data_IF_009760652802
#
_entry.id   IF_009760652802
#
_cell.length_a   1.000
_cell.length_b   1.000
_cell.length_c   1.000
_cell.angle_alpha   90.00
_cell.angle_beta   90.00
_cell.angle_gamma   90.00
#
_symmetry.space_group_name_H-M   'P 1'
#
loop_
_entity.id
_entity.type
_entity.pdbx_description
1 polymer ?
#
# COMPACT_ATOMS: atom_id res chain seq x y z
N UNK A 1 -6.94 -20.23 23.06
CA UNK A 1 -6.65 -20.13 21.69
C UNK A 1 -7.08 -20.76 20.38
N UNK A 2 -7.83 -19.51 20.22
CA UNK A 2 -9.21 -20.16 18.76
C UNK A 2 -7.95 -20.77 17.64
N UNK A 3 -8.47 -21.90 17.38
CA UNK A 3 -7.82 -22.80 16.89
C UNK A 3 -8.98 -22.40 15.30
N UNK A 4 -8.09 -21.58 14.66
CA UNK A 4 -8.39 -21.13 13.53
C UNK A 4 -7.65 -21.68 12.01
N UNK A 5 -9.66 -22.13 11.44
CA UNK A 5 -9.33 -23.59 10.33
C UNK A 5 -8.45 -22.57 9.29
N UNK A 6 -7.07 -23.51 9.18
CA UNK A 6 -6.43 -23.14 8.31
C UNK A 6 -7.29 -22.89 6.96
N UNK A 7 -8.03 -23.25 6.20
CA UNK A 7 -8.65 -22.86 5.31
C UNK A 7 -9.60 -21.14 5.33
N UNK A 8 -9.85 -20.78 6.69
CA UNK A 8 -10.04 -19.41 7.02
C UNK A 8 -8.77 -18.16 6.75
N UNK A 9 -7.75 -19.14 7.06
CA UNK A 9 -6.50 -18.07 7.46
C UNK A 9 -6.49 -18.12 5.42
N UNK A 10 -6.40 -19.08 4.94
CA UNK A 10 -6.23 -19.02 3.29
C UNK A 10 -6.88 -18.48 2.37
N UNK A 11 -8.39 -18.19 2.49
CA UNK A 11 -9.19 -17.13 1.80
C UNK A 11 -9.00 -16.04 2.53
N UNK A 12 -8.91 -15.69 3.43
CA UNK A 12 -8.59 -14.02 3.74
C UNK A 12 -7.10 -13.70 3.67
N UNK A 13 -5.85 -14.39 3.05
CA UNK A 13 -4.74 -14.27 2.75
C UNK A 13 -5.18 -14.27 1.10
N UNK A 14 -5.52 -14.76 0.18
CA UNK A 14 -6.57 -14.81 -1.17
C UNK A 14 -7.35 -13.41 -1.25
N UNK A 15 -8.09 -12.83 -0.59
CA UNK A 15 -9.05 -12.00 -0.49
C UNK A 15 -7.95 -10.44 -0.46
N UNK A 16 -6.84 -10.79 0.48
CA UNK A 16 -6.09 -9.75 0.74
C UNK A 16 -5.28 -9.19 -0.73
N UNK A 17 -4.85 -10.95 -1.43
CA UNK A 17 -3.70 -10.53 -2.34
C UNK A 17 -4.30 -9.77 -3.73
N UNK A 18 -5.59 -10.53 -3.55
CA UNK A 18 -6.59 -9.55 -5.05
C UNK A 18 -6.95 -8.24 -4.81
N UNK A 19 -7.56 -7.77 -3.69
CA UNK A 19 -7.62 -6.57 -3.38
C UNK A 19 -6.30 -5.72 -3.27
N UNK A 20 -5.43 -5.76 -2.58
CA UNK A 20 -4.26 -4.66 -1.91
C UNK A 20 -2.99 -4.75 -3.22
N UNK A 21 -3.33 -6.31 -3.95
CA UNK A 21 -2.05 -6.30 -4.81
C UNK A 21 -2.33 -6.55 -6.18
N UNK A 22 -3.60 -6.99 -6.11
CA UNK A 22 -3.41 -7.61 -7.85
C UNK A 22 -4.61 -6.35 -8.70
N UNK A 23 -4.99 -5.84 -7.64
CA UNK A 23 -6.02 -3.99 -8.41
C UNK A 23 -5.13 -3.45 -8.66
N UNK A 24 -4.37 -3.11 -8.08
CA UNK A 24 -3.20 -1.70 -8.34
C UNK A 24 -2.79 -2.06 -9.37
N UNK A 25 -1.86 -3.47 -9.67
CA UNK A 25 -1.59 -4.04 -10.54
C UNK A 25 -2.07 -3.81 -11.84
N UNK A 26 -3.16 -4.01 -11.69
CA UNK A 26 -3.81 -4.53 -12.93
C UNK A 26 -4.50 -2.72 -13.53
N UNK A 27 -4.55 -1.68 -12.55
CA UNK A 27 -4.73 -0.62 -12.89
C UNK A 27 -3.09 0.07 -13.09
N UNK A 28 -2.41 0.02 -12.48
CA UNK A 28 -1.01 -0.07 -13.49
C UNK A 28 -0.34 -0.13 -14.84
N UNK A 29 -1.41 -1.26 -15.18
CA UNK A 29 -0.94 -1.78 -16.50
C UNK A 29 -1.75 -1.34 -17.67
N UNK A 30 -2.77 -0.47 -17.31
CA UNK A 30 -3.50 0.25 -18.22
C UNK A 30 -2.81 0.94 -18.85
N UNK A 31 -1.92 2.23 -18.83
CA UNK A 31 -1.27 3.41 -18.76
C UNK A 31 -0.40 2.23 -19.98
N UNK A 32 0.69 1.40 -19.49
CA UNK A 32 1.63 1.03 -20.32
C UNK A 32 0.66 0.79 -21.85
N UNK A 33 -0.42 -0.63 -21.61
CA UNK A 33 -1.11 -1.28 -22.76
C UNK A 33 -1.72 -0.06 -23.60
N UNK A 34 -2.50 0.81 -23.08
CA UNK A 34 -2.70 1.96 -23.66
C UNK A 34 -1.81 2.56 -24.23
N UNK A 35 -0.80 3.08 -23.94
CA UNK A 35 0.51 3.76 -24.94
C UNK A 35 1.06 2.40 -25.85
N UNK A 36 1.09 1.70 -25.57
CA UNK A 36 1.57 0.17 -26.29
C UNK A 36 0.85 0.56 -27.81
N UNK A 37 -0.65 0.35 -27.18
CA UNK A 37 -1.72 -0.18 -28.55
C UNK A 37 -1.48 1.26 -29.36
N UNK A 38 -1.80 2.61 -28.72
CA UNK A 38 -1.61 3.93 -29.53
C UNK A 38 -0.56 4.01 -30.27
N UNK A 39 0.81 3.68 -29.75
CA UNK A 39 2.20 3.49 -30.31
C UNK A 39 2.22 3.08 -32.08
N UNK A 40 1.43 1.67 -31.37
CA UNK A 40 1.24 0.49 -32.29
C UNK A 40 0.53 0.29 -33.44
N UNK A 41 -0.54 1.46 -33.32
CA UNK A 41 -1.69 1.22 -33.99
C UNK A 41 -1.47 2.62 -34.94
N UNK A 42 -0.46 3.71 -34.75
CA UNK A 42 -0.41 4.77 -35.78
C UNK A 42 0.58 4.72 -36.95
N UNK A 43 1.89 3.43 -36.37
CA UNK A 43 2.80 2.72 -37.60
C UNK A 43 1.86 1.99 -38.68
N UNK A 44 1.14 1.37 -37.96
CA UNK A 44 0.57 0.06 -38.26
C UNK A 44 -0.61 0.04 -39.60
N UNK A 45 -1.32 0.82 -38.78
CA UNK A 45 -3.29 1.16 -39.57
C UNK A 45 -2.62 1.10 -41.10
N UNK A 46 -1.50 1.68 -41.76
CA UNK A 46 -1.27 2.31 -43.12
C UNK A 46 -0.55 1.54 -43.92
N UNK A 47 -0.07 0.37 -42.98
CA UNK A 47 0.86 -0.99 -43.96
C UNK A 47 0.75 -1.96 -43.36
N UNK A 48 -0.38 -2.74 -42.90
CA UNK A 48 -0.32 -4.17 -41.84
C UNK A 48 -1.37 -5.18 -42.57
N UNK A 49 -0.80 -6.51 -43.24
CA UNK A 49 -0.95 -7.28 -43.19
C UNK A 49 -1.74 -7.26 -42.17
N UNK A 50 -3.03 -8.94 -41.99
CA UNK A 50 -3.45 -8.93 -40.76
C UNK A 50 -2.91 -10.26 -39.48
N UNK A 51 -2.61 -10.89 -40.25
CA UNK A 51 -1.24 -11.24 -39.40
C UNK A 51 -0.57 -10.96 -38.77
N UNK A 52 0.28 -9.72 -39.23
CA UNK A 52 1.14 -9.23 -38.11
C UNK A 52 0.56 -8.49 -37.19
N UNK A 53 -0.64 -7.60 -37.57
CA UNK A 53 -1.33 -7.59 -36.20
C UNK A 53 -1.72 -8.50 -35.18
N UNK A 54 -1.93 -9.45 -35.71
CA UNK A 54 -2.15 -10.59 -34.77
C UNK A 54 -0.92 -10.74 -34.10
N UNK A 55 0.05 -11.28 -34.01
CA UNK A 55 1.46 -10.85 -33.83
C UNK A 55 1.48 -10.03 -32.53
N UNK A 56 1.48 -8.55 -32.83
CA UNK A 56 1.88 -7.57 -32.08
C UNK A 56 0.45 -7.88 -30.88
N UNK A 57 -0.56 -8.15 -31.15
CA UNK A 57 -1.48 -7.50 -30.27
C UNK A 57 -0.78 -9.18 -29.25
N UNK A 58 -0.66 -10.34 -29.60
CA UNK A 58 -0.05 -11.24 -28.75
C UNK A 58 1.24 -11.55 -27.90
N UNK A 59 2.09 -10.26 -28.74
CA UNK A 59 3.38 -9.86 -27.88
C UNK A 59 2.98 -9.01 -26.84
N UNK A 60 2.38 -8.08 -26.89
CA UNK A 60 2.09 -6.89 -26.08
C UNK A 60 1.06 -7.41 -24.62
N UNK A 61 0.54 -8.80 -25.08
CA UNK A 61 -0.61 -9.38 -23.85
C UNK A 61 0.55 -10.38 -23.29
N UNK A 62 1.35 -10.81 -23.95
CA UNK A 62 2.19 -11.82 -23.41
C UNK A 62 3.47 -10.93 -22.64
N UNK A 63 3.85 -9.69 -22.78
CA UNK A 63 4.44 -8.55 -22.08
C UNK A 63 3.92 -8.38 -21.15
N UNK A 64 2.70 -7.83 -21.17
CA UNK A 64 1.96 -7.16 -20.10
C UNK A 64 1.64 -8.16 -18.98
N UNK A 65 1.28 -9.73 -19.42
CA UNK A 65 0.81 -10.59 -18.62
C UNK A 65 2.31 -10.92 -17.52
N UNK A 66 3.48 -10.54 -18.25
CA UNK A 66 4.90 -11.03 -17.75
C UNK A 66 5.36 -9.75 -16.37
N UNK A 67 4.66 -8.79 -17.07
CA UNK A 67 4.65 -7.29 -16.24
C UNK A 67 3.97 -7.23 -15.33
N UNK A 68 2.86 -8.00 -14.82
CA UNK A 68 1.92 -8.43 -14.31
C UNK A 68 2.45 -9.11 -13.08
N UNK A 69 3.08 -10.10 -13.19
CA UNK A 69 3.44 -10.94 -12.34
C UNK A 69 4.67 -10.37 -11.67
N UNK A 70 5.52 -9.84 -12.38
CA UNK A 70 6.58 -9.20 -11.89
C UNK A 70 6.10 -8.18 -10.94
N UNK A 71 5.15 -6.75 -11.10
CA UNK A 71 4.96 -5.76 -10.54
C UNK A 71 3.93 -6.40 -9.09
N UNK A 72 3.25 -7.08 -9.31
CA UNK A 72 2.48 -7.76 -8.18
C UNK A 72 3.16 -8.15 -6.84
N UNK A 73 4.60 -8.75 -7.43
CA UNK A 73 5.34 -8.63 -6.11
C UNK A 73 6.37 -7.69 -6.01
N UNK A 74 6.82 -6.85 -6.72
CA UNK A 74 8.05 -5.58 -6.80
C UNK A 74 7.31 -3.82 -5.95
N UNK A 75 5.73 -4.09 -6.43
CA UNK A 75 4.65 -3.03 -6.14
C UNK A 75 4.98 -3.07 -4.50
N UNK A 76 4.74 -4.45 -3.47
CA UNK A 76 4.58 -4.45 -2.73
C UNK A 76 5.47 -3.79 -1.85
N UNK A 77 7.05 -4.24 -2.29
CA UNK A 77 8.67 -3.47 -1.90
C UNK A 77 8.47 -1.84 -2.08
N UNK A 78 8.14 -1.78 -3.26
CA UNK A 78 8.73 0.23 -3.64
C UNK A 78 7.57 0.62 -2.47
N UNK A 79 5.94 -0.05 -2.64
CA UNK A 79 4.95 0.92 -1.47
C UNK A 79 5.60 0.74 -0.40
N UNK A 80 6.48 -0.26 0.35
CA UNK A 80 6.74 0.20 1.47
C UNK A 80 7.32 0.80 1.93
N UNK A 81 8.57 1.70 1.07
CA UNK A 81 9.67 2.55 0.50
C UNK A 81 8.84 3.88 0.32
N UNK A 82 7.83 4.14 -0.44
CA UNK A 82 6.98 5.48 -0.40
C UNK A 82 5.97 4.51 -1.22
N UNK A 83 4.71 4.70 -0.64
CA UNK A 83 4.63 5.99 0.82
C UNK A 83 5.10 5.57 1.92
N UNK A 84 4.94 3.98 2.48
CA UNK A 84 4.63 3.01 3.40
C UNK A 84 6.24 4.50 4.88
N UNK A 85 7.29 4.64 4.69
CA UNK A 85 8.43 5.57 5.68
C UNK A 85 8.52 6.72 4.71
N UNK A 86 8.08 6.96 3.72
CA UNK A 86 8.61 8.65 3.42
C UNK A 86 7.64 9.50 3.97
N UNK A 87 5.90 8.45 3.98
CA UNK A 87 4.84 9.31 4.20
C UNK A 87 4.43 9.48 5.26
N UNK A 88 4.98 8.61 6.33
CA UNK A 88 5.10 8.84 7.84
C UNK A 88 6.32 9.68 8.51
N UNK A 89 6.99 10.45 7.81
CA UNK A 89 8.45 10.97 8.15
C UNK A 89 9.53 10.63 8.86
N UNK A 90 8.58 9.61 9.99
CA UNK A 90 9.30 9.07 11.15
C UNK A 90 9.97 7.67 10.62
N UNK A 91 9.52 7.04 9.99
CA UNK A 91 9.84 5.67 8.94
C UNK A 91 8.94 4.48 9.78
N UNK A 92 8.57 5.49 10.73
CA UNK A 92 7.26 4.54 11.83
C UNK A 92 6.10 4.33 10.89
N UNK A 93 5.32 2.47 11.87
CA UNK A 93 4.37 2.61 10.97
C UNK A 93 3.12 3.33 11.62
N UNK A 94 2.11 3.47 10.81
CA UNK A 94 0.58 4.18 11.45
C UNK A 94 0.50 3.59 13.26
N UNK A 95 0.48 2.27 13.22
CA UNK A 95 0.24 1.68 14.15
C UNK A 95 0.87 2.20 15.62
N UNK A 96 2.47 1.96 15.04
CA UNK A 96 3.74 2.11 15.83
C UNK A 96 3.69 3.69 16.46
N UNK A 97 3.28 4.70 15.65
CA UNK A 97 3.04 6.06 15.76
C UNK A 97 2.31 6.65 16.82
N UNK A 98 0.74 5.93 17.00
CA UNK A 98 -0.14 6.46 17.70
C UNK A 98 0.56 6.08 19.33
N UNK A 99 1.30 5.27 19.77
CA UNK A 99 2.07 4.60 21.37
C UNK A 99 2.42 5.99 21.46
N UNK A 100 3.08 7.40 20.87
CA UNK A 100 4.35 7.75 20.85
C UNK A 100 3.63 9.32 21.38
N UNK A 101 3.58 10.04 22.04
CA UNK A 101 3.41 10.70 23.14
C UNK A 101 3.10 12.02 21.98
N UNK A 102 3.76 12.45 21.08
CA UNK A 102 3.70 13.29 20.17
C UNK A 102 2.65 12.98 18.92
N UNK A 103 2.00 12.17 19.36
CA UNK A 103 0.36 11.87 18.66
C UNK A 103 -0.64 12.39 19.32
N UNK A 104 -1.30 12.84 18.55
CA UNK A 104 -2.34 13.58 19.36
C UNK A 104 -3.82 13.27 18.61
N UNK A 105 -3.87 11.55 18.32
CA UNK A 105 -4.81 10.98 18.10
C UNK A 105 -5.99 10.65 19.25
N UNK A 106 -4.90 10.33 20.58
CA UNK A 106 -5.11 9.69 21.65
C UNK A 106 -4.67 10.47 22.71
N UNK A 107 -5.70 10.62 24.12
CA UNK A 107 -5.12 11.70 25.30
C UNK A 107 -4.16 10.95 25.80
N UNK A 108 -3.31 10.94 26.91
CA UNK A 108 -2.41 10.47 27.61
C UNK A 108 -2.78 9.40 28.18
N UNK A 109 -4.39 9.58 29.06
CA UNK A 109 -5.14 8.76 29.81
C UNK A 109 -5.09 7.23 29.22
N UNK A 110 -5.72 7.74 27.39
CA UNK A 110 -5.96 6.61 26.50
C UNK A 110 -4.97 6.12 26.08
N UNK A 111 -3.60 6.32 26.00
CA UNK A 111 -2.66 5.98 25.60
C UNK A 111 -2.34 5.27 27.06
N UNK A 112 -2.31 5.45 28.22
CA UNK A 112 -1.57 5.08 29.71
C UNK A 112 -2.62 3.84 29.83
N UNK A 113 -3.93 3.91 29.49
CA UNK A 113 -4.94 2.70 29.51
C UNK A 113 -4.28 1.59 28.40
N UNK A 114 -4.41 1.60 27.25
CA UNK A 114 -3.53 0.93 26.01
C UNK A 114 -2.17 0.09 26.70
N UNK A 115 -1.35 1.30 26.82
CA UNK A 115 -0.19 0.54 27.52
C UNK A 115 -0.33 -0.47 28.85
N UNK A 116 -1.17 0.28 29.56
CA UNK A 116 -1.44 -0.88 31.04
C UNK A 116 -2.21 -2.59 30.24
N UNK A 117 -3.27 -2.11 29.32
CA UNK A 117 -3.92 -3.83 29.06
C UNK A 117 -2.53 -4.04 28.06
N UNK A 118 -1.84 -3.37 27.40
CA UNK A 118 -0.15 -4.45 26.88
C UNK A 118 0.23 -5.02 27.77
N UNK A 119 0.31 -3.91 29.17
CA UNK A 119 1.52 -5.09 30.19
C UNK A 119 0.96 -5.75 30.39
N UNK A 120 -0.51 -5.84 31.25
CA UNK A 120 -0.92 -6.93 31.77
C UNK A 120 -1.23 -8.40 30.54
N UNK A 121 -1.57 -8.19 29.53
CA UNK A 121 -1.84 -9.52 28.69
C UNK A 121 -0.68 -9.59 28.06
N UNK A 122 0.69 -9.10 28.02
CA UNK A 122 1.46 -9.80 27.28
C UNK A 122 3.39 -9.32 27.82
N UNK A 123 3.49 -8.65 29.16
CA UNK A 123 3.96 -8.59 30.28
C UNK A 123 5.28 -7.47 29.69
N UNK A 124 4.47 -6.99 28.65
CA UNK A 124 5.36 -5.47 27.86
C UNK A 124 5.49 -4.58 28.56
N UNK A 125 6.19 -3.79 29.50
CA UNK A 125 6.30 -2.34 29.98
C UNK A 125 6.84 -1.41 29.23
N UNK A 126 6.07 -1.01 28.27
CA UNK A 126 5.98 0.38 28.14
C UNK A 126 5.88 2.12 28.78
N UNK A 127 5.70 1.77 30.25
CA UNK A 127 5.58 2.60 30.31
C UNK A 127 6.99 3.37 31.00
N UNK A 128 7.54 1.99 31.47
CA UNK A 128 9.16 2.49 31.97
C UNK A 128 9.73 3.39 30.88
N UNK A 129 9.58 3.51 29.85
CA UNK A 129 10.80 4.07 29.03
C UNK A 129 9.45 5.68 27.98
N UNK A 130 9.24 6.14 28.75
CA UNK A 130 8.90 7.38 27.87
C UNK A 130 9.60 8.41 27.33
N UNK A 131 10.50 8.23 26.12
CA UNK A 131 10.83 9.09 25.61
C UNK A 131 9.89 9.99 25.05
N UNK A 132 10.71 11.83 24.68
CA UNK A 132 10.16 12.36 24.23
C UNK A 132 10.53 12.72 22.55
N UNK A 133 10.76 11.58 22.40
CA UNK A 133 11.44 11.44 20.82
C UNK A 133 11.92 10.18 20.50
N UNK A 134 11.57 9.66 19.16
CA UNK A 134 11.64 8.64 18.12
C UNK A 134 12.85 8.22 18.24
N UNK A 135 14.15 8.68 18.20
CA UNK A 135 15.31 8.70 18.55
C UNK A 135 15.84 7.48 19.40
N UNK A 136 15.58 7.32 20.43
CA UNK A 136 15.43 5.96 21.49
C UNK A 136 15.06 4.67 20.91
N UNK A 137 15.57 3.98 19.48
CA UNK A 137 16.12 2.94 18.80
C UNK A 137 15.33 1.56 20.27
N UNK A 138 15.84 1.56 21.28
CA UNK A 138 15.64 0.65 22.17
C UNK A 138 13.93 0.77 22.51
N UNK A 139 13.21 1.99 22.93
CA UNK A 139 11.74 2.01 22.44
C UNK A 139 11.26 1.80 21.54
N UNK A 140 11.90 2.14 20.23
CA UNK A 140 11.09 1.83 18.98
C UNK A 140 10.85 0.21 18.65
N UNK A 141 12.07 -0.07 19.19
CA UNK A 141 11.89 -1.67 18.87
C UNK A 141 10.91 -2.49 20.28
N UNK A 142 10.68 -2.15 21.43
CA UNK A 142 9.91 -2.47 22.21
C UNK A 142 8.19 -2.05 22.14
N UNK A 143 8.24 -0.60 21.27
CA UNK A 143 6.46 -0.61 20.56
C UNK A 143 6.37 -1.51 19.63
N UNK A 144 7.70 -1.36 18.62
CA UNK A 144 7.08 -2.45 17.40
C UNK A 144 7.01 -3.86 17.67
N UNK A 145 7.73 -4.64 18.72
CA UNK A 145 7.17 -5.97 19.23
C UNK A 145 6.23 -5.87 20.15
N UNK A 146 5.49 -4.46 20.68
CA UNK A 146 3.71 -5.18 21.13
C UNK A 146 2.91 -4.78 20.14
N UNK A 147 3.40 -3.83 18.98
CA UNK A 147 2.43 -3.55 17.94
C UNK A 147 1.91 -4.57 17.21
N UNK A 148 3.09 -5.31 17.15
CA UNK A 148 3.33 -6.81 16.55
C UNK A 148 2.51 -7.95 16.77
N UNK A 149 2.68 -7.90 18.20
CA UNK A 149 1.60 -8.82 18.91
C UNK A 149 0.24 -8.04 18.88
N UNK A 150 -0.02 -7.44 19.02
CA UNK A 150 -1.22 -6.46 19.07
C UNK A 150 -2.11 -6.74 17.75
N UNK A 151 -1.16 -6.53 16.48
CA UNK A 151 -1.81 -6.80 15.32
C UNK A 151 -2.25 -8.54 14.98
N UNK A 152 -1.48 -9.25 15.95
CA UNK A 152 -1.56 -10.64 15.76
C UNK A 152 -2.77 -11.32 16.43
N UNK A 153 -3.24 -10.48 17.34
CA UNK A 153 -4.21 -11.07 18.44
C UNK A 153 -5.80 -10.28 17.88
N UNK A 154 -5.61 -9.58 17.06
CA UNK A 154 -6.53 -8.40 16.16
C UNK A 154 -7.14 -9.13 14.83
N UNK A 155 -5.95 -9.92 14.54
CA UNK A 155 -5.78 -10.15 12.97
C UNK A 155 -7.26 -10.29 12.59
N UNK A 156 -7.57 -11.34 13.23
CA UNK A 156 -9.03 -12.26 12.91
C UNK A 156 -10.40 -11.54 13.20
N UNK A 157 -10.54 -10.00 13.46
CA UNK A 157 -11.76 -9.31 13.27
C UNK A 157 -11.98 -8.75 11.68
N UNK A 158 -12.95 -8.64 11.40
CA UNK A 158 -13.58 -9.04 10.27
C UNK A 158 -13.41 -7.34 9.55
N UNK A 159 -14.07 -6.09 10.56
CA UNK A 159 -13.95 -4.65 9.97
C UNK A 159 -12.18 -4.95 10.20
N UNK A 160 -11.45 -5.38 10.68
CA UNK A 160 -10.01 -4.63 10.68
C UNK A 160 -9.16 -5.59 9.29
N UNK A 161 -9.69 -6.29 9.09
CA UNK A 161 -9.46 -7.10 7.80
C UNK A 161 -9.47 -6.17 6.36
N UNK A 162 -11.01 -5.24 6.64
CA UNK A 162 -10.80 -4.33 5.22
C UNK A 162 -10.24 -3.12 5.66
N UNK A 163 -10.11 -2.57 6.25
CA UNK A 163 -9.39 -1.74 6.51
C UNK A 163 -7.38 -1.80 6.07
N UNK A 164 -7.38 -3.19 6.54
CA UNK A 164 -6.42 -3.28 6.24
C UNK A 164 -6.00 -3.35 4.78
N UNK A 165 -7.00 -4.21 3.86
CA UNK A 165 -6.83 -3.96 2.59
C UNK A 165 -7.20 -2.83 1.93
N UNK A 166 -7.89 -1.96 2.51
CA UNK A 166 -8.44 -0.59 2.02
C UNK A 166 -6.89 -0.13 1.69
N UNK A 167 -6.02 0.32 3.22
CA UNK A 167 -4.60 0.95 3.24
C UNK A 167 -4.03 0.17 2.29
N UNK A 168 -3.83 -1.39 1.96
CA UNK A 168 -3.20 -1.79 1.14
C UNK A 168 -3.26 -1.64 -0.23
N UNK A 169 -4.87 -1.62 -0.34
CA UNK A 169 -4.95 -1.01 -1.82
C UNK A 169 -4.54 0.63 -2.11
N UNK A 170 -4.53 1.88 -1.14
CA UNK A 170 -4.37 2.79 -1.62
C UNK A 170 -2.63 3.12 -1.77
N UNK A 171 -2.06 2.26 -0.56
CA UNK A 171 -0.40 2.70 -0.36
C UNK A 171 0.21 1.54 -2.10
N UNK A 172 0.18 0.78 -1.95
CA UNK A 172 0.24 -0.18 -3.21
C UNK A 172 -0.03 0.56 -4.60
N UNK A 173 -1.67 0.99 -4.61
CA UNK A 173 -1.46 1.72 -6.09
C UNK A 173 -1.21 3.43 -5.82
N UNK A 174 -0.64 4.15 -4.98
CA UNK A 174 0.16 4.99 -5.10
C UNK A 174 1.80 4.67 -5.59
N UNK A 175 2.47 4.25 -4.91
CA UNK A 175 3.68 2.68 -5.77
C UNK A 175 3.51 2.92 -7.12
N UNK A 176 2.54 2.35 -7.70
CA UNK A 176 2.18 1.67 -9.39
C UNK A 176 2.04 3.14 -10.24
N UNK A 177 1.52 4.22 -9.14
CA UNK A 177 1.48 5.89 -10.06
C UNK A 177 2.72 6.23 -10.38
N UNK A 178 3.75 6.19 -9.14
CA UNK A 178 5.10 6.17 -9.28
C UNK A 178 5.96 5.74 -10.47
N UNK A 179 5.69 4.65 -10.32
CA UNK A 179 6.07 4.08 -11.27
C UNK A 179 5.52 4.10 -12.74
N UNK A 180 4.64 4.01 -13.44
CA UNK A 180 3.51 4.95 -14.47
C UNK A 180 4.58 6.42 -14.60
N UNK A 181 4.58 6.94 -13.79
CA UNK A 181 4.99 8.50 -13.68
C UNK A 181 6.45 8.28 -14.14
N UNK A 182 7.65 7.40 -13.82
CA UNK A 182 8.63 7.32 -14.22
C UNK A 182 8.75 6.74 -16.21
N UNK A 183 8.14 6.21 -15.88
CA UNK A 183 7.59 5.28 -17.32
C UNK A 183 7.26 6.56 -18.34
N UNK A 184 6.11 7.40 -17.85
CA UNK A 184 5.65 7.91 -18.66
C UNK A 184 6.87 8.87 -18.89
N UNK A 185 7.57 9.55 -18.00
CA UNK A 185 8.45 10.90 -17.97
C UNK A 185 9.78 10.27 -18.86
N UNK A 186 10.22 8.86 -18.46
CA UNK A 186 10.97 8.30 -19.95
C UNK A 186 11.03 8.45 -21.43
N UNK A 187 9.18 7.56 -21.34
CA UNK A 187 9.32 7.76 -22.54
C UNK A 187 9.14 9.39 -23.45
N UNK A 188 8.68 10.45 -22.77
CA UNK A 188 8.36 11.85 -23.04
C UNK A 188 10.09 12.14 -23.23
N UNK A 189 11.49 12.02 -22.39
CA UNK A 189 12.49 11.83 -22.43
C UNK A 189 12.73 11.78 -23.72
N UNK A 190 12.54 10.33 -23.89
CA UNK A 190 13.37 9.58 -25.50
C UNK A 190 12.82 10.07 -26.58
N UNK A 191 11.29 10.77 -26.48
CA UNK A 191 10.83 11.29 -27.82
C UNK A 191 11.63 12.60 -27.59
N UNK A 192 11.93 13.47 -27.05
CA UNK A 192 12.85 14.77 -27.38
C UNK A 192 13.94 14.72 -27.37
N UNK A 193 14.61 13.44 -27.31
CA UNK A 193 16.17 13.12 -27.49
C UNK A 193 15.81 12.50 -28.61
N UNK A 194 15.40 11.11 -28.92
CA UNK A 194 15.77 10.38 -29.61
C UNK A 194 14.52 10.59 -31.19
N UNK A 195 13.47 10.59 -31.05
CA UNK A 195 12.62 10.73 -31.85
C UNK A 195 11.64 11.74 -31.48
N UNK A 196 11.06 12.35 -32.58
CA UNK A 196 9.57 13.02 -32.42
C UNK A 196 8.11 12.05 -32.36
N UNK A 197 7.95 11.61 -31.38
CA UNK A 197 6.70 11.31 -31.14
C UNK A 197 5.26 11.58 -31.58
N UNK A 198 4.22 11.94 -32.35
CA UNK A 198 3.58 12.99 -32.49
C UNK A 198 2.39 12.61 -31.04
N UNK A 199 2.74 12.22 -29.97
CA UNK A 199 2.21 12.89 -28.65
C UNK A 199 2.78 12.95 -27.85
N UNK A 200 3.86 13.96 -28.14
CA UNK A 200 5.26 14.35 -27.51
C UNK A 200 4.54 15.42 -26.20
N UNK A 201 3.42 16.27 -26.77
CA UNK A 201 2.29 17.32 -25.86
C UNK A 201 1.24 16.14 -24.72
N UNK A 202 0.82 15.38 -25.71
CA UNK A 202 -0.17 14.01 -24.56
C UNK A 202 0.71 13.91 -23.60
N UNK A 203 1.80 12.96 -23.37
CA UNK A 203 2.88 12.56 -22.78
C UNK A 203 2.99 13.74 -21.76
N UNK A 204 3.16 14.72 -21.70
CA UNK A 204 3.60 16.17 -21.01
C UNK A 204 2.40 16.00 -19.92
N UNK A 205 0.87 15.95 -20.91
CA UNK A 205 -0.31 16.49 -20.06
C UNK A 205 -0.44 14.97 -18.90
N UNK A 206 -0.32 13.94 -19.66
CA UNK A 206 -0.40 12.74 -19.10
C UNK A 206 0.60 12.77 -17.69
N UNK A 207 1.79 13.01 -17.57
CA UNK A 207 2.85 13.09 -16.58
C UNK A 207 2.22 14.19 -15.56
N UNK A 208 1.43 15.29 -16.11
CA UNK A 208 0.85 16.52 -15.33
C UNK A 208 0.22 15.46 -14.47
N UNK A 209 -1.12 15.30 -14.84
CA UNK A 209 -2.15 14.35 -14.44
C UNK A 209 -1.56 13.49 -13.17
N UNK A 210 -0.97 12.40 -13.73
CA UNK A 210 -0.24 11.63 -12.78
C UNK A 210 0.43 12.08 -11.39
N UNK A 211 0.67 13.27 -11.75
CA UNK A 211 1.64 13.84 -10.40
C UNK A 211 0.34 14.53 -9.42
N UNK A 212 -0.64 14.69 -9.93
CA UNK A 212 -2.46 15.67 -9.14
C UNK A 212 -2.96 13.93 -8.58
N UNK A 213 -2.69 12.80 -9.26
CA UNK A 213 -3.55 11.64 -8.87
C UNK A 213 -2.77 10.99 -7.91
N UNK A 214 -0.85 11.19 -8.09
CA UNK A 214 0.00 10.63 -6.98
C UNK A 214 -0.68 11.64 -5.44
N UNK A 215 -0.37 12.76 -5.40
CA UNK A 215 -1.03 13.51 -4.69
C UNK A 215 -1.93 13.25 -3.61
N UNK A 216 -3.18 12.87 -4.28
CA UNK A 216 -4.37 12.84 -4.33
C UNK A 216 -4.49 11.33 -3.44
N UNK A 217 -3.84 10.21 -3.75
CA UNK A 217 -3.24 8.90 -3.56
C UNK A 217 -2.54 8.93 -2.42
N UNK A 218 -1.53 9.42 -2.26
CA UNK A 218 -0.98 9.83 -1.10
C UNK A 218 -1.96 10.19 0.42
N UNK A 219 -2.28 11.37 -0.33
CA UNK A 219 -3.03 11.62 0.65
C UNK A 219 -4.33 10.50 1.34
N UNK A 220 -4.85 10.48 0.23
CA UNK A 220 -5.94 8.57 0.95
C UNK A 220 -4.99 7.99 1.89
N UNK A 221 -3.77 7.44 0.99
CA UNK A 221 -2.99 6.60 1.58
C UNK A 221 -2.73 7.15 3.28
N UNK A 222 -2.55 8.01 3.44
CA UNK A 222 -2.26 8.73 4.91
C UNK A 222 -3.69 8.38 6.06
N UNK A 223 -4.46 9.10 5.42
CA UNK A 223 -5.90 8.59 5.99
C UNK A 223 -6.27 7.79 6.02
N UNK A 224 -6.37 6.70 5.44
CA UNK A 224 -6.42 4.80 5.63
C UNK A 224 -5.67 4.34 6.61
N UNK A 225 -4.25 4.53 5.77
CA UNK A 225 -3.50 4.38 7.64
C UNK A 225 -3.58 4.70 8.61
N UNK A 226 -3.86 5.70 9.21
CA UNK A 226 -4.30 6.62 10.25
C UNK A 226 -5.49 5.58 10.70
N UNK A 227 -6.79 5.53 10.02
CA UNK A 227 -7.96 5.04 10.49
C UNK A 227 -7.80 3.25 10.57
N UNK A 228 -7.13 2.96 9.94
CA UNK A 228 -6.76 1.83 10.42
C UNK A 228 -5.91 1.19 11.48
N UNK A 229 -4.61 1.88 11.73
CA UNK A 229 -3.80 1.96 12.76
C UNK A 229 -4.76 2.29 14.35
N UNK A 230 -6.23 3.13 14.15
CA UNK A 230 -6.99 3.75 15.48
C UNK A 230 -7.90 2.16 15.61
N UNK A 231 -8.69 2.05 14.73
CA UNK A 231 -9.20 0.51 14.48
C UNK A 231 -8.62 -0.36 15.16
N UNK A 232 -7.31 -0.66 15.03
CA UNK A 232 -6.68 -1.85 15.43
C UNK A 232 -6.42 -1.83 17.21
N UNK A 233 -6.09 -0.73 17.95
CA UNK A 233 -6.19 -0.18 19.13
C UNK A 233 -7.60 -0.32 19.70
N UNK A 234 -8.51 0.15 18.83
CA UNK A 234 -10.30 0.34 19.36
C UNK A 234 -10.93 -1.62 19.68
N UNK A 235 -10.55 -1.82 18.49
CA UNK A 235 -10.62 -3.54 18.43
C UNK A 235 -9.62 -3.90 19.47
N UNK A 236 -8.57 -3.85 19.85
CA UNK A 236 -7.66 -4.36 21.00
C UNK A 236 -8.39 -3.97 22.67
N UNK A 237 -9.02 -2.99 22.35
CA UNK A 237 -9.65 -2.27 23.79
C UNK A 237 -10.70 -3.18 24.10
N UNK A 238 -11.47 -3.44 23.24
CA UNK A 238 -12.86 -4.15 23.08
C UNK A 238 -12.50 -5.53 23.34
N UNK A 239 -11.51 -6.49 22.92
CA UNK A 239 -11.23 -7.87 22.85
C UNK A 239 -11.74 -8.61 24.59
N UNK A 240 -11.83 -7.99 25.65
CA UNK A 240 -12.09 -8.49 26.67
C UNK A 240 -13.74 -8.78 27.20
N UNK A 241 -14.28 -7.44 26.19
CA UNK A 241 -15.79 -7.48 26.64
C UNK A 241 -16.99 -8.17 25.85
N UNK A 242 -16.31 -8.78 24.74
CA UNK A 242 -16.68 -10.14 23.94
C UNK A 242 -16.77 -11.30 24.66
N UNK A 243 -15.74 -11.11 25.64
CA UNK A 243 -15.53 -12.60 26.12
C UNK A 243 -16.72 -12.99 27.32
N UNK A 244 -17.12 -12.03 27.67
CA UNK A 244 -18.50 -12.09 28.82
C UNK A 244 -20.16 -12.02 28.53
N UNK A 245 -19.73 -12.02 27.38
CA UNK A 245 -21.23 -12.29 26.43
C UNK A 245 -21.73 -13.39 25.63
N UNK A 246 -21.02 -14.67 25.70
CA UNK A 246 -20.72 -16.09 25.53
C UNK A 246 -21.01 -16.89 26.94
#
# INVERSE_FOLDING_TARGET
MIQIDKDSKEKRNKKYNDWARSRPAYIFLVIPIVLGVTMGINDYITTMLWGKALIYFMSISTISTALFFWLKFTLRDISKLYPGKILFCDRLKPTTKLLYNNDSTYTEEQKAEIRKKIKSKKNIDLQKYKPKTYRNKKYVKRVDEAVVWLLDVTRFNDILFEYNCMYGFWRNLTGALLIDMLFVWGLTAVNKWLYTLPFGNALAWLGGIMILLIILTTIITYNNGRIFAKKVYDVFMNLDEDKNNY
#
